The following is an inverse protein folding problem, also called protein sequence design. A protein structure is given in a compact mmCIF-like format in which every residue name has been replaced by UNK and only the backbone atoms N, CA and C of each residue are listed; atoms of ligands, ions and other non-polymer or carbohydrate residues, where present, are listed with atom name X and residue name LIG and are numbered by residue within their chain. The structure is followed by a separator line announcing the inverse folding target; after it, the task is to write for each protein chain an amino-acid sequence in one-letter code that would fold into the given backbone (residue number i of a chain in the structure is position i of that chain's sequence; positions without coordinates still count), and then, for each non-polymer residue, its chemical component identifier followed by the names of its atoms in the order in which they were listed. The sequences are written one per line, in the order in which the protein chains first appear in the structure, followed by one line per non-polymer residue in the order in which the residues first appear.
data_IF_345283952128
#
_entry.id   IF_345283952128
#
_cell.length_a   1.000
_cell.length_b   1.000
_cell.length_c   1.000
_cell.angle_alpha   90.00
_cell.angle_beta   90.00
_cell.angle_gamma   90.00
#
_symmetry.space_group_name_H-M   'P 1'
#
loop_
_entity.id
_entity.type
_entity.pdbx_description
1 polymer ?
#
# COMPACT_ATOMS: atom_id res chain seq x y z
N UNK A 1 14.16 15.33 5.12
CA UNK A 1 14.28 14.79 4.59
C UNK A 1 13.58 14.83 2.83
N UNK A 2 14.19 14.80 1.92
CA UNK A 2 13.18 14.59 0.17
C UNK A 2 11.95 13.59 0.56
N UNK A 3 10.98 14.36 -0.27
CA UNK A 3 9.92 13.25 -0.26
C UNK A 3 10.31 11.77 -0.89
N UNK A 4 10.63 11.89 -2.20
CA UNK A 4 11.42 10.65 -2.80
C UNK A 4 12.08 9.94 -1.72
N UNK A 5 12.97 10.66 -1.02
CA UNK A 5 13.84 9.38 0.17
C UNK A 5 12.94 8.83 1.13
N UNK A 6 11.79 9.78 1.67
CA UNK A 6 10.72 9.21 2.02
C UNK A 6 9.85 7.99 1.92
N UNK A 7 9.31 7.81 -0.02
CA UNK A 7 9.09 7.14 -0.65
C UNK A 7 9.75 5.75 -0.30
N UNK A 8 11.12 5.75 -0.53
CA UNK A 8 11.96 4.92 -0.85
C UNK A 8 11.85 4.19 0.61
N UNK A 9 13.13 4.76 1.24
CA UNK A 9 12.90 4.54 2.55
C UNK A 9 11.75 3.62 3.54
N UNK A 10 10.18 4.58 3.47
CA UNK A 10 8.88 3.68 4.08
C UNK A 10 8.95 2.52 2.94
N UNK A 11 9.23 2.19 1.78
CA UNK A 11 8.94 1.29 1.09
C UNK A 11 10.23 -0.09 1.79
N UNK A 12 10.87 0.13 2.09
CA UNK A 12 12.35 -0.74 2.57
C UNK A 12 11.96 -1.05 3.70
N UNK A 13 11.04 -0.26 4.62
CA UNK A 13 10.57 -0.69 5.92
C UNK A 13 9.07 -1.61 5.96
N UNK A 14 8.67 -1.08 4.98
CA UNK A 14 7.53 -1.77 4.68
C UNK A 14 8.56 -3.69 4.22
N UNK A 15 9.04 -3.61 3.78
CA UNK A 15 9.77 -5.22 2.96
C UNK A 15 10.41 -5.51 4.24
N UNK A 16 10.96 -4.74 5.01
CA UNK A 16 12.20 -5.30 6.10
C UNK A 16 10.59 -5.93 7.34
N UNK A 17 9.69 -5.14 7.49
CA UNK A 17 8.87 -5.22 8.25
C UNK A 17 8.08 -6.74 7.85
N UNK A 18 7.49 -6.93 6.52
CA UNK A 18 6.64 -7.97 6.14
C UNK A 18 7.56 -9.23 6.35
N UNK A 19 8.79 -9.19 6.30
CA UNK A 19 9.71 -10.03 6.37
C UNK A 19 9.98 -11.07 7.54
N UNK A 20 10.29 -9.95 8.31
CA UNK A 20 10.51 -10.15 9.48
C UNK A 20 8.62 -11.16 10.30
N UNK A 21 7.76 -10.55 10.01
CA UNK A 21 6.93 -11.31 10.18
C UNK A 21 6.47 -12.85 9.74
N UNK A 22 6.78 -12.41 8.29
CA UNK A 22 6.88 -14.11 7.16
C UNK A 22 7.46 -15.09 7.57
N UNK A 23 8.75 -14.60 7.47
CA UNK A 23 9.95 -15.55 7.43
C UNK A 23 10.53 -15.71 9.00
N UNK A 24 10.95 -15.01 9.79
CA UNK A 24 11.79 -14.49 11.28
C UNK A 24 10.68 -15.09 12.30
N UNK A 25 9.41 -15.32 12.34
CA UNK A 25 7.99 -15.55 12.62
C UNK A 25 8.05 -14.60 14.17
N UNK A 26 8.32 -13.13 13.86
CA UNK A 26 8.33 -11.88 15.12
C UNK A 26 7.02 -11.83 15.09
N UNK A 27 7.33 -11.59 16.32
CA UNK A 27 5.40 -11.04 17.33
C UNK A 27 5.37 -9.64 17.21
N UNK A 28 4.22 -9.46 17.11
CA UNK A 28 3.65 -7.85 17.06
C UNK A 28 4.43 -6.73 18.23
N UNK A 29 4.79 -7.73 19.22
CA UNK A 29 4.72 -6.47 20.60
C UNK A 29 6.26 -6.07 20.07
N UNK A 30 7.05 -7.06 20.15
CA UNK A 30 8.42 -6.85 19.65
C UNK A 30 9.11 -7.00 18.20
N UNK A 31 8.79 -5.38 17.27
CA UNK A 31 8.61 -5.43 16.20
C UNK A 31 9.75 -4.18 16.12
N UNK A 32 10.43 -4.11 14.85
CA UNK A 32 11.42 -2.94 15.21
C UNK A 32 11.37 -1.75 14.01
N UNK A 33 10.54 -2.15 13.12
CA UNK A 33 10.14 -1.15 12.06
C UNK A 33 8.70 -0.60 12.35
N UNK A 34 8.39 0.64 11.90
CA UNK A 34 7.07 1.18 11.70
C UNK A 34 6.57 1.76 13.47
N UNK A 35 7.73 2.01 14.26
CA UNK A 35 7.12 1.72 15.98
C UNK A 35 6.47 3.45 16.28
N UNK A 36 7.01 4.47 16.09
CA UNK A 36 6.17 5.45 15.97
C UNK A 36 4.96 5.78 14.95
N UNK A 37 4.38 4.93 13.96
CA UNK A 37 3.34 4.97 12.80
C UNK A 37 2.36 3.21 12.92
N UNK A 38 1.41 3.41 14.18
CA UNK A 38 0.61 2.32 14.61
C UNK A 38 -0.25 1.75 13.45
N UNK A 39 -0.40 2.72 12.35
CA UNK A 39 -1.30 2.33 11.27
C UNK A 39 -0.48 1.84 10.21
N UNK A 40 0.62 2.08 9.64
CA UNK A 40 1.97 1.06 9.02
C UNK A 40 2.44 0.27 9.59
N UNK A 41 2.24 0.14 11.23
CA UNK A 41 2.68 -1.16 11.53
C UNK A 41 1.48 -2.21 11.72
N UNK A 42 0.51 -2.26 12.26
CA UNK A 42 -0.76 -2.87 12.10
C UNK A 42 -1.20 -3.22 10.15
N UNK A 43 -0.91 -2.61 9.40
CA UNK A 43 -1.50 -3.04 7.95
C UNK A 43 -0.40 -4.11 7.88
N UNK A 44 0.88 -3.96 8.16
CA UNK A 44 2.07 -4.88 7.85
C UNK A 44 1.61 -6.09 8.25
N UNK A 45 1.15 -6.09 9.44
CA UNK A 45 1.01 -7.00 10.25
C UNK A 45 -0.24 -7.93 10.08
N UNK A 46 -0.86 -7.15 9.86
CA UNK A 46 -3.00 -7.62 9.32
C UNK A 46 -2.57 -8.42 7.94
N UNK A 47 -1.40 -8.16 6.80
CA UNK A 47 -1.29 -8.69 5.44
C UNK A 47 -0.09 -10.23 5.82
N UNK A 48 0.31 -10.10 6.84
CA UNK A 48 1.26 -11.40 7.04
C UNK A 48 0.09 -12.29 7.75
N UNK A 49 -1.07 -11.91 8.69
CA UNK A 49 -2.09 -13.06 8.86
C UNK A 49 -2.32 -13.68 8.29
N UNK A 50 -2.85 -12.90 7.11
CA UNK A 50 -3.35 -14.02 5.77
C UNK A 50 -2.99 -15.28 5.72
N UNK A 51 -1.30 -15.22 6.17
CA UNK A 51 -0.83 -16.56 5.69
C UNK A 51 -0.63 -17.17 6.67
N UNK A 52 -0.46 -16.53 7.86
CA UNK A 52 -0.92 -17.68 9.20
C UNK A 52 -2.29 -18.57 9.46
N UNK A 53 -3.24 -17.74 8.93
CA UNK A 53 -4.31 -18.08 8.80
C UNK A 53 -4.82 -18.92 7.98
N UNK A 54 -4.50 -19.03 6.79
CA UNK A 54 -4.15 -19.82 5.74
C UNK A 54 -5.33 -21.45 5.75
N UNK A 55 -5.29 -22.13 6.53
CA UNK A 55 -5.75 -23.56 6.42
C UNK A 55 -6.61 -23.77 7.91
N UNK A 56 -6.36 -22.11 8.76
CA UNK A 56 -7.51 -22.39 9.58
C UNK A 56 -9.12 -21.95 9.46
N UNK A 57 -9.97 -23.21 10.32
CA UNK A 57 -11.29 -22.56 10.15
C UNK A 57 -12.04 -21.26 10.25
N UNK A 58 -12.63 -20.89 9.47
CA UNK A 58 -13.18 -19.41 9.39
C UNK A 58 -14.53 -19.55 9.90
N UNK A 59 -15.24 -18.51 10.28
CA UNK A 59 -16.54 -18.80 10.83
C UNK A 59 -18.06 -19.34 9.87
N UNK A 60 -17.70 -18.70 8.63
CA UNK A 60 -18.68 -19.25 7.65
C UNK A 60 -18.01 -20.34 6.85
N UNK A 61 -16.78 -20.57 6.64
CA UNK A 61 -16.19 -21.75 5.63
C UNK A 61 -15.12 -22.43 6.23
N UNK A 62 -15.00 -23.91 5.41
CA UNK A 62 -14.07 -24.80 6.14
C UNK A 62 -12.55 -24.45 6.28
N UNK A 63 -12.24 -23.01 5.76
CA UNK A 63 -10.87 -22.53 6.08
C UNK A 63 -10.97 -21.27 5.38
N UNK A 64 -9.86 -20.33 5.68
CA UNK A 64 -9.63 -18.56 5.13
C UNK A 64 -9.32 -18.77 3.80
N UNK A 65 -8.45 -19.31 3.49
CA UNK A 65 -8.35 -19.62 1.86
C UNK A 65 -9.53 -19.71 1.50
N UNK A 66 -10.84 -20.71 1.57
CA UNK A 66 -11.77 -21.17 1.08
C UNK A 66 -12.43 -19.46 1.02
N UNK A 67 -12.89 -18.49 2.21
CA UNK A 67 -13.31 -17.24 2.54
C UNK A 67 -12.28 -16.44 1.54
N UNK A 68 -11.14 -15.81 1.40
CA UNK A 68 -10.45 -14.93 0.53
C UNK A 68 -10.75 -15.55 -0.89
N UNK A 69 -11.12 -17.50 -1.67
CA UNK A 69 -11.87 -17.37 -2.77
C UNK A 69 -13.02 -16.38 -2.88
N UNK A 70 -13.53 -16.65 -1.86
CA UNK A 70 -15.44 -16.51 -2.44
C UNK A 70 -15.49 -14.72 -2.09
N UNK A 71 -14.59 -14.13 -1.48
CA UNK A 71 -14.73 -13.00 -1.47
C UNK A 71 -13.66 -12.17 -2.36
N UNK A 72 -12.75 -12.50 -3.08
CA UNK A 72 -11.94 -11.94 -4.10
C UNK A 72 -12.16 -12.59 -6.06
N UNK A 73 -13.46 -13.24 -5.55
CA UNK A 73 -13.30 -13.75 -7.05
C UNK A 73 -14.62 -12.84 -8.15
N UNK A 74 -14.83 -11.53 -6.94
CA UNK A 74 -15.59 -10.46 -7.96
C UNK A 74 -14.53 -9.27 -8.00
N UNK A 75 -13.73 -9.50 -7.26
CA UNK A 75 -12.70 -8.54 -7.25
C UNK A 75 -11.26 -8.46 -8.68
N UNK A 76 -11.76 -7.98 -9.73
CA UNK A 76 -10.81 -7.56 -10.64
C UNK A 76 -9.89 -6.79 -10.76
N UNK A 77 -8.63 -7.39 -11.17
CA UNK A 77 -6.96 -6.49 -11.45
C UNK A 77 -8.28 -5.45 -12.53
N UNK A 78 -7.57 -4.10 -11.83
CA UNK A 78 -8.61 -3.45 -13.11
C UNK A 78 -7.38 -3.28 -14.31
N UNK A 79 -7.84 -3.25 -15.96
CA UNK A 79 -7.69 -3.24 -16.69
C UNK A 79 -7.17 -4.45 -17.37
N UNK A 80 -7.31 -5.58 -16.83
CA UNK A 80 -6.99 -6.94 -16.73
C UNK A 80 -7.99 -7.89 -17.04
N UNK A 81 -8.96 -7.86 -15.95
CA UNK A 81 -10.29 -8.65 -16.03
C UNK A 81 -9.96 -9.52 -15.32
N UNK A 82 -8.88 -10.23 -14.96
CA UNK A 82 -8.46 -11.21 -13.77
C UNK A 82 -8.85 -10.86 -12.67
N UNK A 83 -9.87 -11.86 -11.94
CA UNK A 83 -10.12 -11.54 -11.05
C UNK A 83 -8.89 -11.71 -9.68
N UNK A 84 -8.86 -11.27 -8.42
CA UNK A 84 -7.88 -11.31 -7.32
C UNK A 84 -7.57 -13.13 -6.68
N UNK A 85 -9.18 -13.91 -6.62
CA UNK A 85 -9.20 -14.73 -6.34
C UNK A 85 -7.93 -15.86 -7.25
N UNK A 86 -7.85 -15.80 -8.45
CA UNK A 86 -6.39 -16.47 -9.17
C UNK A 86 -5.56 -16.58 -8.20
N UNK A 87 -4.75 -15.14 -7.50
CA UNK A 87 -3.69 -15.18 -7.10
C UNK A 87 -3.70 -16.54 -5.71
N UNK A 88 -5.10 -16.58 -4.95
CA UNK A 88 -5.04 -17.27 -3.68
C UNK A 88 -5.46 -18.53 -3.91
N UNK A 89 -4.98 -18.89 -4.90
CA UNK A 89 -5.35 -20.81 -5.06
C UNK A 89 -4.57 -21.23 -4.07
N UNK A 90 -2.93 -20.75 -4.78
CA UNK A 90 -1.67 -21.30 -3.59
C UNK A 90 -1.28 -20.20 -2.78
N UNK A 91 -0.68 -20.49 -1.55
CA UNK A 91 -0.43 -19.39 -0.62
C UNK A 91 0.86 -19.08 -0.64
N UNK A 92 1.74 -19.89 -1.70
CA UNK A 92 3.25 -19.28 -2.01
C UNK A 92 2.75 -18.03 -3.19
N UNK A 93 1.80 -18.16 -3.68
CA UNK A 93 1.49 -17.28 -4.98
C UNK A 93 0.50 -16.02 -4.56
N UNK A 94 -0.08 -16.44 -3.68
CA UNK A 94 -0.27 -15.14 -2.73
C UNK A 94 0.77 -14.20 -1.83
N UNK A 95 1.57 -15.27 -1.08
CA UNK A 95 2.13 -14.53 -0.65
C UNK A 95 3.49 -13.81 -1.47
N UNK A 96 4.12 -14.20 -2.91
CA UNK A 96 4.50 -13.20 -3.49
C UNK A 96 4.23 -12.13 -3.95
N UNK A 97 2.46 -12.38 -4.51
CA UNK A 97 1.70 -11.01 -4.53
C UNK A 97 1.77 -10.23 -3.63
N UNK A 98 1.50 -10.36 -2.40
CA UNK A 98 1.66 -9.53 -1.53
C UNK A 98 2.90 -9.17 -1.53
N UNK A 99 4.15 -9.83 -1.21
CA UNK A 99 5.77 -9.04 -1.07
C UNK A 99 5.87 -9.02 -1.91
N UNK A 100 6.21 -8.39 -3.31
CA UNK A 100 6.22 -8.33 -4.62
C UNK A 100 5.21 -6.96 -5.04
N UNK A 101 4.04 -7.29 -5.87
CA UNK A 101 3.39 -6.73 -6.40
C UNK A 101 2.22 -5.78 -5.54
N UNK A 102 2.08 -5.71 -4.62
CA UNK A 102 1.56 -4.64 -3.30
C UNK A 102 2.54 -3.77 -2.74
N UNK A 103 3.41 -4.16 -2.41
CA UNK A 103 4.49 -2.83 -2.35
C UNK A 103 4.73 -1.93 -3.39
N UNK A 104 4.94 -2.77 -4.54
CA UNK A 104 5.20 -2.47 -5.94
C UNK A 104 3.95 -1.10 -6.27
N UNK A 105 2.75 -1.61 -6.26
CA UNK A 105 1.99 -0.70 -6.51
C UNK A 105 1.74 0.35 -5.68
N UNK A 106 2.25 0.21 -4.30
CA UNK A 106 1.71 1.35 -3.20
C UNK A 106 2.90 2.12 -3.72
N UNK A 107 4.15 1.91 -3.90
CA UNK A 107 5.40 2.67 -4.14
C UNK A 107 5.03 3.65 -5.64
N UNK A 108 4.61 2.91 -6.44
CA UNK A 108 3.96 3.93 -7.69
C UNK A 108 2.91 4.40 -7.03
N UNK A 109 1.66 4.29 -6.27
CA UNK A 109 0.63 5.19 -5.84
C UNK A 109 1.20 6.43 -5.26
N UNK A 110 2.60 6.25 -4.44
CA UNK A 110 3.17 7.42 -3.78
C UNK A 110 3.72 8.51 -4.31
N UNK A 111 4.39 7.44 -5.41
CA UNK A 111 4.72 8.61 -6.62
C UNK A 111 4.09 9.28 -7.45
N UNK A 112 3.10 8.64 -8.03
CA UNK A 112 2.31 9.45 -8.83
C UNK A 112 1.24 10.46 -7.90
N UNK A 113 1.09 9.84 -6.23
CA UNK A 113 0.50 11.01 -5.64
C UNK A 113 1.17 12.32 -5.42
N UNK A 114 2.65 12.38 -4.65
CA UNK A 114 3.74 13.37 -4.93
C UNK A 114 3.85 13.91 -5.87
N UNK A 115 3.59 13.38 -7.51
CA UNK A 115 3.60 14.26 -8.25
C UNK A 115 3.11 15.30 -8.66
N UNK A 116 1.55 14.82 -8.67
CA UNK A 116 0.13 15.05 -8.64
C UNK A 116 0.23 16.38 -7.69
N UNK A 117 0.37 16.71 -6.37
CA UNK A 117 0.57 17.13 -5.24
C UNK A 117 1.71 18.42 -5.47
N UNK A 118 2.59 18.45 -6.33
CA UNK A 118 3.71 19.38 -6.74
C UNK A 118 3.17 20.42 -7.85
N UNK A 119 2.73 19.14 -9.07
CA UNK A 119 2.03 19.95 -10.61
C UNK A 119 0.73 20.80 -9.66
N UNK A 120 0.09 20.42 -8.52
CA UNK A 120 -1.07 21.26 -8.34
C UNK A 120 -0.53 22.61 -7.81
N UNK A 121 0.58 22.55 -6.86
CA UNK A 121 1.15 23.22 -5.88
C UNK A 121 1.42 24.95 -6.67
N UNK A 122 2.36 23.79 -8.18
CA UNK A 122 3.01 25.37 -9.25
C UNK A 122 1.60 25.97 -9.75
N UNK A 123 0.27 25.03 -10.50
CA UNK A 123 -0.11 25.67 -10.85
C UNK A 123 -0.91 26.72 -10.14
N UNK A 124 -1.11 26.50 -8.48
CA UNK A 124 -1.93 27.31 -7.54
C UNK A 124 -0.91 28.55 -7.84
N UNK A 125 0.64 28.43 -7.44
CA UNK A 125 1.51 29.50 -7.59
C UNK A 125 1.62 30.01 -8.23
N UNK A 126 1.14 29.70 -10.22
CA UNK A 126 0.69 30.76 -11.35
C UNK A 126 -0.71 31.09 -11.31
N UNK A 127 -1.79 30.88 -10.45
CA UNK A 127 -2.83 31.56 -10.26
C UNK A 127 -2.28 32.56 -9.47
N UNK A 128 -2.32 32.78 -8.41
CA UNK A 128 -1.41 33.42 -7.35
C UNK A 128 -0.78 34.23 -7.97
N UNK A 129 0.32 34.29 -8.66
CA UNK A 129 1.00 35.20 -9.58
C UNK A 129 0.06 35.59 -10.45
N UNK A 130 -0.65 35.06 -11.65
CA UNK A 130 -1.53 36.14 -12.18
C UNK A 130 -2.32 36.96 -11.60
N UNK A 131 -2.85 36.48 -10.96
CA UNK A 131 -3.96 37.45 -9.90
C UNK A 131 -3.28 38.60 -9.34
N UNK A 132 -2.05 38.54 -8.56
CA UNK A 132 -1.75 39.61 -8.28
C UNK A 132 -0.93 40.48 -9.11
N UNK A 133 -0.39 39.95 -9.97
CA UNK A 133 0.06 40.97 -11.03
C UNK A 133 -1.43 41.67 -11.92
N UNK A 134 -2.81 41.17 -11.92
CA UNK A 134 -3.86 41.62 -12.24
C UNK A 134 -4.12 42.81 -11.34
N UNK A 135 -4.38 42.41 -10.31
CA UNK A 135 -4.46 43.94 -9.40
C UNK A 135 -3.75 44.90 -9.37
N UNK A 136 -2.62 45.20 -9.85
CA UNK A 136 -1.34 46.34 -9.97
C UNK A 136 -1.87 46.81 -11.75
N UNK A 137 -2.23 46.05 -12.58
CA UNK A 137 -2.74 46.62 -13.94
C UNK A 137 -3.56 47.85 -14.16
N UNK A 138 -4.63 47.57 -12.86
CA UNK A 138 -6.29 48.12 -12.90
C UNK A 138 -6.14 49.43 -11.89
N UNK A 139 -5.24 50.20 -11.57
CA UNK A 139 -4.82 51.09 -10.55
C UNK A 139 -3.65 52.05 -11.42
N UNK A 140 -4.07 52.38 -12.87
CA UNK A 140 -3.35 53.28 -13.23
C UNK A 140 -3.99 53.97 -14.46
#
# INVERSE_FOLDING_TARGET
MSIGIKIISTTVEFWLSLSAFLFLSSSYTDHQYFTTDLHAKIQVFSLSLIFRLWRKPHYRNTSYKQDLLDNLKNVAIPGTGIPLSFFCHFKIVAMLFVYFINPFVCFCGAFNKAYIEAKNGDEMLELLGTYYIGKHIIFT
#
